data_IF_461304774409
#
_entry.id   IF_461304774409
#
_cell.length_a   1.000
_cell.length_b   1.000
_cell.length_c   1.000
_cell.angle_alpha   90.00
_cell.angle_beta   90.00
_cell.angle_gamma   90.00
#
_symmetry.space_group_name_H-M   'P 1'
#
loop_
_entity.id
_entity.type
_entity.pdbx_description
1 polymer ?
#
# COMPACT_ATOMS: atom_id res chain seq x y z
N UNK A 1 -5.03 -31.41 6.07
CA UNK A 1 -4.70 -29.96 5.05
C UNK A 1 -5.24 -28.92 4.97
N UNK A 2 -5.06 -27.71 5.33
CA UNK A 2 -6.04 -26.49 5.46
C UNK A 2 -7.01 -26.07 4.36
N UNK A 3 -8.16 -25.66 4.73
CA UNK A 3 -9.09 -26.09 3.18
C UNK A 3 -9.34 -24.31 3.05
N UNK A 4 -9.56 -24.19 1.65
CA UNK A 4 -9.25 -22.79 1.20
C UNK A 4 -10.62 -22.34 1.02
N UNK A 5 -11.76 -22.58 1.01
CA UNK A 5 -12.95 -22.77 0.89
C UNK A 5 -13.85 -21.28 1.57
N UNK A 6 -13.74 -20.45 0.44
CA UNK A 6 -13.73 -18.97 0.98
C UNK A 6 -15.34 -18.36 1.09
N UNK A 7 -16.20 -19.99 0.52
CA UNK A 7 -17.84 -19.60 1.13
C UNK A 7 -18.38 -19.89 2.30
N UNK A 8 -17.57 -20.46 2.73
CA UNK A 8 -17.56 -20.14 4.55
C UNK A 8 -17.92 -19.04 5.07
N UNK A 9 -17.00 -18.10 4.91
CA UNK A 9 -17.19 -16.43 5.45
C UNK A 9 -18.47 -15.50 4.35
N UNK A 10 -19.33 -16.54 3.49
CA UNK A 10 -20.65 -15.93 3.31
C UNK A 10 -21.68 -15.96 4.51
N UNK A 11 -21.49 -17.31 5.43
CA UNK A 11 -22.31 -17.43 6.45
C UNK A 11 -21.71 -17.06 7.83
N UNK A 12 -20.28 -15.97 8.14
CA UNK A 12 -20.17 -15.08 8.70
C UNK A 12 -20.99 -13.97 8.85
N UNK A 13 -21.02 -14.00 10.83
CA UNK A 13 -21.68 -12.69 11.27
C UNK A 13 -20.56 -11.76 11.39
N UNK A 14 -20.65 -10.37 10.51
CA UNK A 14 -19.66 -9.22 10.84
C UNK A 14 -20.38 -8.48 11.64
N UNK A 15 -19.04 -7.67 12.69
CA UNK A 15 -19.52 -6.99 13.40
C UNK A 15 -19.80 -5.40 13.01
N UNK A 16 -20.60 -4.73 13.85
CA UNK A 16 -20.93 -3.35 13.50
C UNK A 16 -19.84 -2.64 12.68
N UNK A 17 -18.74 -2.44 13.11
CA UNK A 17 -17.17 -1.86 13.02
C UNK A 17 -17.40 -2.16 11.25
N UNK A 18 -16.73 -3.47 11.15
CA UNK A 18 -16.96 -3.47 10.15
C UNK A 18 -18.17 -3.50 9.21
N UNK A 19 -18.84 -3.29 9.04
CA UNK A 19 -20.08 -2.99 8.17
C UNK A 19 -20.15 -1.72 7.84
N UNK A 20 -19.48 -0.71 9.40
CA UNK A 20 -19.51 0.83 8.91
C UNK A 20 -18.52 1.05 7.89
N UNK A 21 -17.59 0.63 8.38
CA UNK A 21 -16.11 0.60 7.11
C UNK A 21 -16.86 0.47 5.71
N UNK A 22 -17.38 -1.09 5.13
CA UNK A 22 -17.50 -1.15 4.30
C UNK A 22 -17.84 0.10 3.30
N UNK A 23 -20.10 0.06 4.32
CA UNK A 23 -20.33 0.62 4.15
C UNK A 23 -19.65 2.48 3.44
N UNK A 24 -19.20 2.99 4.44
CA UNK A 24 -18.19 4.08 3.53
C UNK A 24 -17.41 3.86 2.64
N UNK A 25 -16.57 2.75 2.88
CA UNK A 25 -15.40 3.15 1.39
C UNK A 25 -16.58 2.86 0.05
N UNK A 26 -17.78 2.49 0.18
CA UNK A 26 -18.46 2.40 -1.24
C UNK A 26 -18.93 3.74 -1.19
N UNK A 27 -19.41 4.57 -0.26
CA UNK A 27 -19.79 5.54 -0.72
C UNK A 27 -18.99 6.62 -0.89
N UNK A 28 -17.51 6.81 -0.20
CA UNK A 28 -16.42 7.02 -0.91
C UNK A 28 -16.06 6.42 -2.35
N UNK A 29 -16.07 5.40 -2.83
CA UNK A 29 -15.93 5.09 -3.96
C UNK A 29 -17.17 5.42 -5.28
N UNK A 30 -18.41 5.71 -4.62
CA UNK A 30 -18.91 6.59 -5.31
C UNK A 30 -18.58 7.69 -6.15
N UNK A 31 -18.22 8.53 -4.69
CA UNK A 31 -17.56 10.12 -4.87
C UNK A 31 -16.38 9.77 -5.31
N UNK A 32 -15.47 9.36 -5.53
CA UNK A 32 -14.40 9.24 -6.45
C UNK A 32 -14.64 9.48 -7.81
N UNK A 33 -15.25 8.60 -8.14
CA UNK A 33 -16.06 8.61 -9.68
C UNK A 33 -16.66 9.70 -10.56
N UNK A 34 -17.16 10.71 -9.26
CA UNK A 34 -17.81 12.00 -9.94
C UNK A 34 -16.22 12.93 -9.99
N UNK A 35 -15.21 12.63 -9.36
CA UNK A 35 -13.72 13.19 -9.33
C UNK A 35 -13.23 13.31 -10.86
N UNK A 36 -13.60 11.76 -10.79
CA UNK A 36 -12.39 11.20 -12.07
C UNK A 36 -12.74 11.97 -13.80
N UNK A 37 -13.97 11.67 -13.56
CA UNK A 37 -14.89 12.91 -14.62
C UNK A 37 -14.53 13.96 -14.54
N UNK A 38 -14.47 14.92 -13.57
CA UNK A 38 -14.40 15.98 -13.55
C UNK A 38 -13.07 16.72 -13.53
N UNK A 39 -12.04 15.94 -13.02
CA UNK A 39 -10.86 16.57 -12.90
C UNK A 39 -9.34 15.90 -13.43
N UNK A 40 -9.72 15.51 -15.02
CA UNK A 40 -8.14 14.17 -14.99
C UNK A 40 -6.83 14.99 -15.25
N UNK A 41 -6.61 16.69 -15.21
CA UNK A 41 -5.30 16.73 -15.55
C UNK A 41 -4.52 16.96 -13.77
N UNK A 42 -5.28 17.51 -12.88
CA UNK A 42 -4.60 17.10 -11.20
C UNK A 42 -4.61 15.67 -11.00
N UNK A 43 -5.35 14.79 -11.53
CA UNK A 43 -5.73 13.36 -11.42
C UNK A 43 -4.20 12.57 -11.59
N UNK A 44 -3.87 13.12 -12.70
CA UNK A 44 -2.46 12.32 -13.35
C UNK A 44 -1.07 12.59 -12.59
N UNK A 45 -1.05 14.20 -11.85
CA UNK A 45 0.22 14.14 -10.96
C UNK A 45 -0.06 13.62 -9.46
N UNK A 46 -1.40 13.25 -8.85
CA UNK A 46 -1.64 12.75 -8.12
C UNK A 46 -1.34 10.92 -8.25
N UNK A 47 -1.24 10.60 -9.44
CA UNK A 47 -1.05 9.28 -10.13
C UNK A 47 0.58 9.16 -9.65
N UNK A 48 1.56 10.11 -10.46
CA UNK A 48 2.67 10.17 -10.47
C UNK A 48 3.17 10.08 -8.81
N UNK A 49 2.57 10.91 -7.99
CA UNK A 49 3.05 10.96 -6.83
C UNK A 49 2.79 9.55 -6.06
N UNK A 50 1.43 8.99 -6.34
CA UNK A 50 1.37 7.71 -6.01
C UNK A 50 2.14 6.53 -5.85
N UNK A 51 2.71 6.91 -7.08
CA UNK A 51 4.05 5.88 -7.83
C UNK A 51 4.92 5.87 -7.18
N UNK A 52 5.62 6.69 -7.05
CA UNK A 52 6.53 7.01 -6.04
C UNK A 52 6.62 6.77 -4.71
N UNK A 53 5.80 7.22 -4.12
CA UNK A 53 5.40 6.71 -2.37
C UNK A 53 4.97 5.21 -2.36
N UNK A 54 4.21 4.51 -3.23
CA UNK A 54 4.31 3.21 -3.36
C UNK A 54 5.55 2.14 -3.46
N UNK A 55 6.28 2.57 -4.28
CA UNK A 55 7.65 2.12 -4.61
C UNK A 55 8.81 2.34 -3.89
N UNK A 56 8.51 3.40 -3.35
CA UNK A 56 9.90 3.53 -1.94
C UNK A 56 9.01 3.16 -0.52
N UNK A 57 7.63 3.13 -0.49
CA UNK A 57 7.36 2.29 1.40
C UNK A 57 7.05 0.88 0.60
N UNK A 58 6.50 0.83 -0.43
CA UNK A 58 6.59 -0.76 -0.26
C UNK A 58 7.98 -1.59 -0.04
N UNK A 59 9.31 -1.23 -0.54
CA UNK A 59 10.42 -1.79 -0.63
C UNK A 59 11.38 -1.06 0.79
N UNK A 60 10.80 0.47 1.26
CA UNK A 60 11.48 0.44 2.44
C UNK A 60 10.86 -0.60 3.83
N UNK A 61 9.40 -1.12 3.92
CA UNK A 61 9.04 -1.99 4.80
C UNK A 61 10.21 -3.40 4.72
N UNK A 62 10.52 -3.44 3.39
CA UNK A 62 11.43 -4.78 3.24
C UNK A 62 12.88 -4.42 3.34
N UNK A 63 13.13 -3.12 3.93
CA UNK A 63 14.81 -2.35 4.57
C UNK A 63 15.44 -2.31 3.11
N UNK A 64 14.71 -1.86 2.21
CA UNK A 64 15.62 -2.14 0.42
C UNK A 64 15.02 -0.16 0.60
N UNK A 65 16.45 0.16 0.14
CA UNK A 65 16.72 1.62 -0.05
C UNK A 65 17.48 2.09 -1.08
N UNK A 66 17.34 3.55 -1.47
CA UNK A 66 18.22 4.46 -2.43
C UNK A 66 18.01 5.89 -1.66
N UNK A 67 18.98 6.92 -2.51
CA UNK A 67 18.10 7.91 -2.05
C UNK A 67 17.19 8.59 -2.66
N UNK A 68 16.37 9.84 -2.15
CA UNK A 68 15.14 10.30 -2.87
C UNK A 68 15.55 10.57 -4.27
N UNK A 69 17.21 11.68 -4.65
CA UNK A 69 17.22 11.91 -6.27
C UNK A 69 17.06 10.50 -6.95
N UNK A 70 17.55 9.13 -6.39
CA UNK A 70 18.13 8.51 -7.57
C UNK A 70 16.46 7.69 -7.64
N UNK A 71 15.49 7.61 -6.22
CA UNK A 71 14.29 7.02 -6.17
C UNK A 71 13.63 7.44 -7.54
N UNK A 72 13.24 8.64 -7.38
CA UNK A 72 12.70 9.69 -8.22
C UNK A 72 13.35 9.40 -9.84
N UNK A 73 14.66 9.33 -10.14
CA UNK A 73 15.19 8.81 -11.32
C UNK A 73 14.69 7.89 -11.61
N UNK A 74 15.19 5.92 -10.98
CA UNK A 74 14.46 5.24 -11.65
C UNK A 74 12.85 4.82 -11.35
N UNK A 75 12.01 5.67 -10.85
CA UNK A 75 10.34 5.92 -10.81
C UNK A 75 10.27 6.55 -12.06
N UNK A 76 10.68 7.18 -12.51
CA UNK A 76 10.83 8.16 -14.11
C UNK A 76 11.40 7.38 -15.13
N UNK A 77 12.14 6.14 -14.46
CA UNK A 77 12.50 5.57 -15.85
C UNK A 77 13.84 6.35 -16.61
N UNK A 78 14.71 7.58 -16.14
CA UNK A 78 15.65 8.11 -16.28
C UNK A 78 17.00 7.73 -15.73
N UNK A 79 17.42 6.41 -15.65
CA UNK A 79 18.40 6.36 -15.23
C UNK A 79 18.59 4.50 -15.07
N UNK A 80 19.31 3.96 -15.14
CA UNK A 80 19.57 2.48 -14.60
C UNK A 80 20.20 2.24 -13.18
N UNK A 81 19.66 0.41 -12.27
CA UNK A 81 19.94 0.10 -11.02
C UNK A 81 21.29 0.14 -11.11
N UNK A 82 22.35 0.19 -9.81
CA UNK A 82 23.63 0.27 -9.54
C UNK A 82 23.76 -0.49 -8.87
N UNK A 83 22.62 -0.98 -8.06
CA UNK A 83 23.03 -2.16 -7.01
C UNK A 83 21.62 -2.77 -6.97
N UNK A 84 21.77 -4.30 -5.79
CA UNK A 84 20.50 -4.68 -5.37
C UNK A 84 19.28 -4.12 -5.11
N UNK A 85 19.57 -3.25 -4.31
CA UNK A 85 18.03 -2.45 -3.64
C UNK A 85 17.79 -1.45 -4.77
N UNK A 86 18.41 -0.80 -5.69
CA UNK A 86 17.82 -0.11 -7.05
C UNK A 86 16.92 -1.33 -8.25
N UNK A 87 17.63 -2.60 -8.21
CA UNK A 87 17.29 -3.39 -9.01
C UNK A 87 15.96 -4.03 -8.77
N UNK A 88 15.51 -4.08 -7.23
CA UNK A 88 14.29 -4.87 -6.88
C UNK A 88 13.27 -3.34 -6.46
N UNK A 89 14.20 -2.27 -6.46
CA UNK A 89 12.83 -1.12 -6.53
C UNK A 89 12.59 -0.85 -8.04
N UNK A 90 13.49 -0.91 -9.06
CA UNK A 90 13.04 -0.80 -10.72
C UNK A 90 11.90 -2.22 -11.02
N UNK A 91 11.64 -3.50 -10.19
CA UNK A 91 11.18 -4.25 -10.90
C UNK A 91 9.44 -4.16 -9.64
N UNK A 92 9.96 -3.26 -8.58
CA UNK A 92 8.59 -3.26 -7.58
C UNK A 92 7.59 -2.38 -8.62
N UNK A 93 8.33 -1.37 -9.55
CA UNK A 93 8.13 -0.33 -9.94
C UNK A 93 7.28 -0.64 -11.71
N UNK A 94 7.86 -1.71 -12.26
CA UNK A 94 7.37 -2.09 -13.30
C UNK A 94 5.85 -3.04 -13.19
N UNK A 95 5.87 -4.03 -12.08
CA UNK A 95 5.28 -4.43 -12.14
C UNK A 95 4.28 -4.25 -11.23
N UNK A 96 3.82 -2.61 -10.80
CA UNK A 96 2.88 -1.37 -10.22
C UNK A 96 2.54 -0.94 -11.43
N UNK A 97 3.58 -0.85 -12.36
CA UNK A 97 2.90 -0.18 -13.42
C UNK A 97 2.02 -1.32 -14.73
N UNK A 98 2.48 -2.08 -14.66
CA UNK A 98 1.99 -3.70 -15.22
C UNK A 98 0.34 -3.65 -14.52
N UNK A 99 0.12 -3.30 -13.20
CA UNK A 99 -0.78 -3.53 -12.43
C UNK A 99 -1.49 -2.23 -13.24
N UNK A 100 -1.23 -0.85 -12.97
CA UNK A 100 -1.91 0.54 -13.10
C UNK A 100 -2.73 0.40 -14.04
N UNK A 101 -1.76 -0.07 -15.24
CA UNK A 101 -2.58 -0.21 -16.78
C UNK A 101 -3.19 -1.16 -17.27
N UNK A 102 -3.38 -2.30 -16.93
CA UNK A 102 -3.59 -3.79 -17.55
C UNK A 102 -4.35 -4.54 -16.51
N UNK A 103 -4.10 -4.03 -15.19
CA UNK A 103 -5.43 -5.02 -14.20
C UNK A 103 -6.91 -5.68 -14.60
N UNK A 104 -7.42 -4.99 -15.64
CA UNK A 104 -8.68 -5.46 -16.18
C UNK A 104 -8.52 -6.97 -16.87
N UNK A 105 -6.82 -7.27 -17.07
CA UNK A 105 -6.49 -8.15 -18.13
C UNK A 105 -5.75 -9.10 -17.30
N UNK A 106 -5.21 -8.95 -16.18
CA UNK A 106 -4.80 -9.59 -15.52
C UNK A 106 -5.64 -10.78 -14.44
N UNK A 107 -5.61 -12.37 -14.92
CA UNK A 107 -6.38 -13.03 -14.13
C UNK A 107 -5.82 -13.43 -13.08
N UNK A 108 -6.39 -13.79 -11.72
CA UNK A 108 -5.81 -13.97 -10.58
C UNK A 108 -5.91 -15.43 -10.63
N UNK A 109 -4.59 -16.45 -10.50
CA UNK A 109 -4.04 -17.69 -10.86
C UNK A 109 -2.64 -17.45 -10.58
N UNK A 110 -2.45 -18.64 -9.80
CA UNK A 110 -0.71 -18.75 -9.45
C UNK A 110 0.10 -18.51 -11.51
N UNK A 111 -0.46 -19.11 -12.43
CA UNK A 111 0.78 -18.91 -13.49
C UNK A 111 0.59 -17.29 -12.97
N UNK A 112 -0.07 -16.09 -13.11
CA UNK A 112 0.06 -14.99 -13.07
C UNK A 112 0.69 -14.10 -12.16
N UNK A 113 0.59 -14.99 -10.95
CA UNK A 113 1.17 -14.42 -9.16
C UNK A 113 2.38 -15.14 -9.92
N UNK A 114 3.04 -16.14 -10.65
CA UNK A 114 4.55 -16.93 -10.86
C UNK A 114 5.55 -15.44 -11.96
N UNK A 115 4.32 -14.87 -12.76
CA UNK A 115 4.64 -14.07 -13.35
C UNK A 115 4.98 -12.48 -13.11
N UNK A 116 3.63 -12.46 -12.33
CA UNK A 116 3.94 -11.24 -11.81
C UNK A 116 5.48 -10.83 -10.60
N UNK A 117 5.91 -12.10 -9.83
CA UNK A 117 7.05 -12.48 -8.88
C UNK A 117 8.15 -12.56 -10.01
N UNK A 118 8.32 -13.13 -11.61
CA UNK A 118 9.27 -13.31 -12.52
C UNK A 118 9.62 -11.79 -12.90
N UNK A 119 8.41 -10.69 -13.07
CA UNK A 119 8.68 -9.57 -13.51
C UNK A 119 9.12 -8.36 -12.44
N UNK A 120 9.21 -8.88 -10.79
CA UNK A 120 9.51 -8.67 -9.95
C UNK A 120 11.42 -8.69 -9.60
N UNK A 121 11.56 -9.79 -10.25
CA UNK A 121 13.04 -9.49 -10.23
C UNK A 121 14.09 -9.57 -11.49
N UNK A 122 13.23 -9.22 -12.64
CA UNK A 122 13.35 -9.04 -13.88
C UNK A 122 15.01 -8.54 -13.83
N UNK A 123 15.03 -7.58 -12.79
CA UNK A 123 17.12 -7.48 -13.48
C UNK A 123 17.54 -7.60 -12.13
N UNK A 124 16.96 -8.88 -11.43
CA UNK A 124 18.20 -9.03 -10.11
C UNK A 124 18.57 -10.46 -11.06
N UNK A 125 19.63 -10.73 -10.66
CA UNK A 125 20.80 -11.76 -11.14
C UNK A 125 20.32 -13.05 -10.22
N UNK A 126 19.25 -12.76 -9.10
CA UNK A 126 18.62 -13.87 -8.48
C UNK A 126 18.06 -15.27 -9.44
N UNK A 127 17.87 -16.52 -9.84
CA UNK A 127 17.27 -17.06 -10.77
C UNK A 127 15.73 -17.75 -9.68
N UNK A 128 15.58 -16.45 -9.09
CA UNK A 128 13.72 -16.57 -7.89
C UNK A 128 12.43 -16.51 -8.58
N UNK A 129 13.08 -15.78 -9.25
CA UNK A 129 11.81 -14.78 -9.65
C UNK A 129 11.04 -15.83 -10.55
N UNK A 130 9.55 -16.10 -10.67
CA UNK A 130 8.41 -16.95 -11.49
C UNK A 130 8.97 -17.88 -10.98
N UNK A 131 9.39 -19.02 -9.52
CA UNK A 131 9.40 -19.82 -8.80
C UNK A 131 8.62 -19.70 -7.87
N UNK A 132 8.15 -21.02 -6.91
CA UNK A 132 7.49 -21.47 -6.09
C UNK A 132 9.02 -21.49 -5.06
N UNK A 133 9.01 -21.78 -3.93
CA UNK A 133 10.03 -21.76 -2.75
C UNK A 133 10.31 -22.98 -2.90
N UNK A 134 11.18 -23.48 -2.73
CA UNK A 134 12.21 -25.30 -2.82
C UNK A 134 12.45 -25.34 -1.87
N UNK A 135 12.71 -24.63 -0.53
CA UNK A 135 13.16 -24.53 1.04
C UNK A 135 12.01 -24.16 1.75
N UNK A 136 11.99 -25.03 2.89
CA UNK A 136 10.90 -24.18 3.79
C UNK A 136 11.66 -23.03 4.28
N UNK A 137 10.80 -21.79 4.16
CA UNK A 137 11.22 -20.69 4.93
C UNK A 137 10.20 -20.35 5.97
N UNK A 138 10.45 -19.33 7.31
CA UNK A 138 9.74 -19.39 8.79
C UNK A 138 9.78 -17.52 8.51
N UNK A 139 8.95 -17.37 9.11
CA UNK A 139 8.19 -15.46 9.58
C UNK A 139 8.87 -15.84 11.24
N UNK A 140 10.31 -15.17 11.31
CA UNK A 140 10.68 -14.72 12.46
C UNK A 140 10.33 -13.59 12.82
N UNK A 141 10.65 -13.44 14.19
CA UNK A 141 10.49 -11.98 15.12
C UNK A 141 12.06 -12.04 15.95
N UNK A 142 12.21 -10.87 16.54
CA UNK A 142 13.18 -10.57 17.43
C UNK A 142 12.78 -9.80 18.80
N UNK A 143 13.02 -10.79 19.79
CA UNK A 143 12.53 -10.42 21.21
C UNK A 143 13.23 -9.25 21.84
N UNK A 144 12.91 -8.48 22.78
CA UNK A 144 13.13 -7.21 23.18
C UNK A 144 15.11 -7.42 23.83
N UNK A 145 15.59 -9.01 23.99
CA UNK A 145 17.07 -9.26 24.30
C UNK A 145 17.45 -9.42 22.97
N UNK A 146 16.72 -9.23 21.68
CA UNK A 146 18.01 -9.16 20.70
C UNK A 146 18.09 -10.71 19.55
N UNK A 147 17.11 -11.61 20.38
CA UNK A 147 17.18 -13.07 20.12
C UNK A 147 15.78 -13.76 18.87
N UNK A 148 16.18 -13.85 17.70
CA UNK A 148 15.59 -14.26 17.26
C UNK A 148 14.34 -15.59 17.11
N UNK A 149 13.69 -15.54 17.22
CA UNK A 149 12.37 -16.61 17.45
C UNK A 149 11.37 -16.85 15.85
N UNK A 150 11.34 -18.35 15.74
CA UNK A 150 10.09 -18.23 14.82
C UNK A 150 8.41 -18.15 14.99
N UNK A 151 8.09 -17.17 14.70
CA UNK A 151 6.81 -16.34 15.05
C UNK A 151 5.70 -17.21 14.40
N UNK A 152 6.11 -18.03 13.17
CA UNK A 152 4.58 -18.21 12.17
C UNK A 152 5.77 -19.81 11.09
N UNK A 153 5.70 -20.84 11.01
CA UNK A 153 5.38 -21.78 9.96
C UNK A 153 4.94 -21.58 8.69
N UNK A 154 5.27 -21.31 7.59
CA UNK A 154 4.45 -21.64 6.58
C UNK A 154 3.97 -23.08 6.26
N UNK A 155 3.33 -23.01 4.62
CA UNK A 155 3.33 -24.36 4.19
C UNK A 155 4.45 -25.15 4.07
N UNK A 156 4.96 -26.04 3.54
CA UNK A 156 5.82 -26.52 3.23
C UNK A 156 6.20 -26.49 1.47
N UNK A 157 7.16 -26.66 0.82
CA UNK A 157 7.45 -26.01 -0.51
C UNK A 157 6.61 -27.47 -1.40
N UNK A 158 5.70 -28.54 -0.92
CA UNK A 158 5.22 -29.25 -2.32
C UNK A 158 3.70 -28.93 -1.88
N UNK A 159 3.68 -28.18 -0.34
CA UNK A 159 2.33 -28.16 -0.23
C UNK A 159 1.65 -27.01 -1.19
N UNK A 160 2.88 -26.29 -1.30
CA UNK A 160 2.48 -24.06 -1.87
C UNK A 160 1.88 -24.45 -3.15
N UNK A 161 2.03 -24.86 -4.30
CA UNK A 161 1.40 -25.06 -5.16
C UNK A 161 0.16 -25.38 -5.19
N UNK A 162 -0.35 -26.15 -4.84
CA UNK A 162 -1.42 -26.88 -4.53
C UNK A 162 -2.40 -25.87 -3.73
N UNK A 163 -1.97 -25.02 -2.79
CA UNK A 163 -2.57 -24.12 -1.80
C UNK A 163 -2.38 -22.66 -2.38
N UNK A 164 -1.43 -22.20 -3.35
CA UNK A 164 -2.19 -21.20 -4.38
C UNK A 164 -3.21 -21.28 -5.21
N UNK A 165 -2.74 -22.70 -6.04
CA UNK A 165 -4.46 -22.83 -6.74
C UNK A 165 -6.07 -22.69 -6.45
N UNK A 166 -5.59 -23.41 -5.13
CA UNK A 166 -7.31 -23.23 -3.78
C UNK A 166 -7.55 -21.98 -3.44
N UNK A 167 -6.41 -21.21 -3.16
CA UNK A 167 -7.18 -19.86 -2.68
C UNK A 167 -7.36 -19.16 -4.24
N UNK A 168 -6.84 -19.05 -5.25
CA UNK A 168 -7.16 -18.30 -6.78
C UNK A 168 -9.17 -18.60 -7.27
N UNK A 169 -8.66 -20.36 -7.23
CA UNK A 169 -9.93 -20.76 -7.75
C UNK A 169 -10.95 -20.56 -6.28
N UNK A 170 -10.76 -20.36 -5.31
CA UNK A 170 -11.75 -19.79 -4.40
C UNK A 170 -12.29 -18.44 -4.37
N UNK A 171 -11.30 -17.42 -4.69
CA UNK A 171 -11.84 -16.68 -4.39
C UNK A 171 -12.24 -15.86 -5.87
N UNK A 172 -11.94 -16.70 -7.01
CA UNK A 172 -12.40 -16.01 -8.02
C UNK A 172 -14.14 -16.53 -8.28
N UNK A 173 -14.28 -17.85 -8.19
CA UNK A 173 -15.67 -18.52 -7.08
C UNK A 173 -16.54 -17.22 -6.56
N UNK A 174 -16.30 -16.62 -5.65
CA UNK A 174 -16.70 -15.63 -4.66
C UNK A 174 -16.83 -14.39 -5.10
N UNK A 175 -15.93 -14.61 -6.18
CA UNK A 175 -16.22 -12.70 -6.96
C UNK A 175 -17.11 -13.32 -7.88
N UNK A 176 -17.18 -14.10 -8.46
CA UNK A 176 -18.47 -14.20 -9.97
C UNK A 176 -19.92 -14.67 -9.04
N UNK A 177 -19.67 -15.43 -7.98
CA UNK A 177 -20.81 -15.27 -7.24
C UNK A 177 -21.58 -14.37 -6.49
N UNK A 178 -20.89 -13.47 -6.17
CA UNK A 178 -21.22 -12.02 -5.43
C UNK A 178 -21.52 -12.22 -4.40
N UNK A 179 -21.29 -13.41 -3.43
CA UNK A 179 -21.96 -13.90 -2.08
C UNK A 179 -21.24 -13.13 -0.86
N UNK A 180 -20.13 -12.83 -1.45
CA UNK A 180 -19.32 -11.63 -0.55
C UNK A 180 -18.72 -10.49 -0.60
N UNK A 181 -18.83 -9.55 0.07
CA UNK A 181 -18.14 -8.33 -0.87
C UNK A 181 -16.76 -8.36 -0.70
N UNK A 182 -16.09 -7.84 -1.87
CA UNK A 182 -14.72 -8.04 -2.11
C UNK A 182 -13.63 -7.18 -1.09
N UNK A 183 -14.22 -6.03 -0.56
CA UNK A 183 -13.68 -5.72 0.61
C UNK A 183 -13.60 -6.46 1.70
N UNK A 184 -14.26 -7.46 2.24
CA UNK A 184 -14.15 -8.59 3.00
C UNK A 184 -13.28 -9.52 2.65
N UNK A 185 -13.47 -10.12 1.13
CA UNK A 185 -12.80 -10.84 0.73
C UNK A 185 -11.37 -11.35 0.32
N UNK A 186 -10.70 -10.01 -0.13
CA UNK A 186 -9.85 -9.46 -0.46
C UNK A 186 -8.93 -9.63 1.08
N UNK A 187 -8.57 -9.03 1.84
CA UNK A 187 -8.09 -9.38 3.35
C UNK A 187 -7.94 -10.89 3.20
N UNK A 188 -8.74 -11.57 3.43
CA UNK A 188 -8.69 -12.96 4.02
C UNK A 188 -7.58 -13.44 2.86
N UNK A 189 -7.71 -13.14 1.56
CA UNK A 189 -6.87 -13.98 0.46
C UNK A 189 -5.43 -13.36 0.28
N UNK A 190 -5.65 -11.94 0.60
CA UNK A 190 -3.85 -11.76 1.04
C UNK A 190 -3.18 -12.21 2.32
N UNK A 191 -3.99 -12.41 3.47
CA UNK A 191 -3.44 -13.18 4.52
C UNK A 191 -3.35 -14.57 4.60
N UNK A 192 -3.87 -15.08 3.43
CA UNK A 192 -3.94 -16.73 3.01
C UNK A 192 -2.29 -17.23 2.17
N UNK A 193 -2.27 -15.66 1.19
CA UNK A 193 -0.94 -15.71 0.48
C UNK A 193 0.32 -15.61 1.33
N UNK A 194 0.16 -14.52 2.38
CA UNK A 194 1.13 -14.26 3.20
C UNK A 194 1.02 -15.53 4.11
N UNK A 195 0.64 -16.45 4.73
CA UNK A 195 0.55 -17.43 5.42
C UNK A 195 0.71 -19.04 4.51
N UNK A 196 0.63 -18.77 3.60
CA UNK A 196 1.37 -19.70 2.12
C UNK A 196 2.80 -19.15 1.91
N UNK A 197 3.51 -17.55 1.75
CA UNK A 197 4.50 -17.77 1.77
C UNK A 197 5.38 -18.35 0.57
N UNK A 198 4.32 -18.35 -0.69
CA UNK A 198 4.73 -19.33 -1.52
C UNK A 198 6.57 -19.10 -2.26
N UNK A 199 6.93 -17.77 -1.85
CA UNK A 199 8.26 -17.69 -2.29
C UNK A 199 9.48 -17.12 -1.67
N UNK A 200 11.11 -17.89 -2.14
CA UNK A 200 11.93 -17.71 -1.03
C UNK A 200 12.15 -16.48 -0.64
N UNK A 201 11.34 -15.50 -1.98
CA UNK A 201 11.86 -13.55 -1.33
C UNK A 201 10.60 -13.14 -2.36
N UNK A 202 10.32 -11.86 -1.54
CA UNK A 202 9.24 -10.90 -2.12
C UNK A 202 8.31 -11.55 -1.98
N UNK A 203 7.42 -11.94 -1.20
CA UNK A 203 6.30 -12.44 -0.33
C UNK A 203 5.35 -10.92 0.08
N UNK A 204 6.17 -10.39 0.66
CA UNK A 204 5.70 -9.16 1.25
C UNK A 204 5.73 -8.25 -0.10
N UNK A 205 6.30 -8.16 -0.82
CA UNK A 205 6.24 -7.30 -1.93
C UNK A 205 4.84 -7.82 -2.70
N UNK A 206 4.91 -8.86 -2.98
CA UNK A 206 4.17 -9.41 -3.80
C UNK A 206 2.46 -9.36 -3.00
N UNK A 207 2.04 -9.31 -2.07
CA UNK A 207 1.12 -9.00 -1.12
C UNK A 207 0.21 -8.20 -0.75
N UNK A 208 1.24 -6.63 -1.15
CA UNK A 208 1.03 -5.74 -1.43
C UNK A 208 0.52 -5.07 -2.98
N UNK A 209 1.03 -5.64 -3.89
CA UNK A 209 0.87 -5.25 -5.50
C UNK A 209 -0.56 -6.20 -5.40
N UNK A 210 -0.44 -7.50 -5.17
CA UNK A 210 -1.53 -8.14 -5.38
C UNK A 210 -2.86 -7.35 -4.78
N UNK A 211 -2.63 -6.90 -3.33
CA UNK A 211 -3.90 -5.69 -2.62
C UNK A 211 -4.31 -4.89 -4.05
N UNK A 212 -2.97 -4.25 -4.32
CA UNK A 212 -3.60 -3.21 -5.65
C UNK A 212 -4.35 -3.88 -6.56
N UNK A 213 -4.00 -4.92 -7.13
CA UNK A 213 -4.65 -5.61 -8.35
C UNK A 213 -5.78 -5.80 -7.81
N UNK A 214 -6.10 -6.76 -6.84
CA UNK A 214 -7.35 -6.98 -6.39
C UNK A 214 -8.58 -6.01 -5.81
N UNK A 215 -7.94 -5.32 -4.98
CA UNK A 215 -8.90 -3.79 -5.52
C UNK A 215 -9.34 -3.23 -6.58
N UNK A 216 -8.38 -2.93 -7.35
CA UNK A 216 -8.40 -2.51 -9.33
C UNK A 216 -9.60 -3.24 -9.71
N UNK A 217 -9.37 -4.62 -9.50
CA UNK A 217 -10.27 -5.50 -10.41
C UNK A 217 -11.74 -5.73 -9.81
N UNK A 218 -11.81 -4.99 -8.65
CA UNK A 218 -13.29 -5.05 -8.28
C UNK A 218 -13.88 -3.50 -7.54
N UNK A 219 -13.17 -2.96 -8.61
CA UNK A 219 -13.29 -1.37 -8.75
C UNK A 219 -12.61 -0.40 -7.59
N UNK A 220 -12.00 -0.81 -6.83
CA UNK A 220 -11.42 0.06 -6.00
C UNK A 220 -10.27 0.44 -6.38
N UNK A 221 -10.29 1.87 -7.29
CA UNK A 221 -9.01 1.91 -7.56
C UNK A 221 -8.18 3.17 -7.02
N UNK A 222 -8.21 3.57 -5.60
CA UNK A 222 -8.05 4.03 -4.98
C UNK A 222 -6.27 4.50 -4.57
N UNK A 223 -5.84 3.16 -4.80
CA UNK A 223 -4.47 3.25 -4.67
C UNK A 223 -3.61 3.57 -5.95
N UNK A 224 -4.05 4.11 -7.47
CA UNK A 224 -3.87 4.87 -8.18
C UNK A 224 -3.07 6.27 -7.52
N UNK A 225 -3.70 6.45 -6.74
CA UNK A 225 -3.76 8.48 -6.32
C UNK A 225 -3.01 8.26 -5.62
N UNK A 226 -3.39 7.44 -3.99
CA UNK A 226 -2.99 8.14 -2.71
C UNK A 226 -2.50 6.46 -2.69
N UNK A 227 -0.94 6.19 -1.98
CA UNK A 227 -0.34 5.09 -1.67
C UNK A 227 -0.99 4.07 -0.54
N UNK A 228 -1.50 3.11 -0.70
CA UNK A 228 -1.88 2.64 0.72
C UNK A 228 -0.45 1.92 1.08
N UNK A 229 0.79 1.31 0.51
CA UNK A 229 2.11 1.21 1.07
C UNK A 229 2.77 1.91 1.94
N UNK A 230 2.06 3.67 1.78
CA UNK A 230 2.92 5.03 2.49
C UNK A 230 2.17 4.59 3.60
N UNK A 231 0.88 4.55 3.57
CA UNK A 231 0.27 4.01 4.88
C UNK A 231 0.39 2.92 5.60
N UNK A 232 0.79 1.87 5.04
CA UNK A 232 1.06 1.01 6.10
C UNK A 232 2.33 1.00 6.71
N UNK A 233 3.35 1.61 6.01
CA UNK A 233 4.81 1.98 6.19
C UNK A 233 4.72 2.86 7.41
N UNK A 234 3.90 4.15 7.65
CA UNK A 234 3.87 4.79 8.64
C UNK A 234 3.16 4.08 9.82
N UNK A 235 2.25 2.95 9.86
CA UNK A 235 1.30 2.23 10.52
C UNK A 235 2.43 0.53 10.21
N UNK A 236 3.41 0.65 10.06
CA UNK A 236 3.98 -0.62 10.25
C UNK A 236 3.75 -1.75 11.04
N UNK A 237 3.65 -1.60 12.32
CA UNK A 237 3.47 -2.44 13.92
C UNK A 237 2.20 -3.17 14.03
N UNK A 238 1.23 -2.14 13.32
CA UNK A 238 -0.11 -2.02 13.78
C UNK A 238 -0.41 -3.21 12.24
N UNK A 239 -0.29 -3.16 11.09
CA UNK A 239 0.20 -4.13 10.00
C UNK A 239 0.31 -5.50 10.62
N UNK A 240 1.64 -5.42 11.08
CA UNK A 240 2.38 -6.67 11.20
C UNK A 240 1.49 -7.20 12.95
N UNK A 241 1.10 -6.50 13.71
CA UNK A 241 -0.05 -7.18 14.53
C UNK A 241 -1.36 -7.65 14.16
N UNK A 242 -1.87 -6.94 12.94
CA UNK A 242 -3.33 -7.62 12.53
C UNK A 242 -2.69 -8.86 12.24
N UNK A 243 -1.82 -8.92 11.42
CA UNK A 243 -1.55 -10.32 10.43
C UNK A 243 -1.30 -11.39 11.62
N UNK A 244 -0.23 -10.90 12.86
CA UNK A 244 0.08 -12.38 14.01
C UNK A 244 -1.41 -12.74 14.71
N UNK A 245 -1.95 -11.59 15.04
CA UNK A 245 -3.58 -12.28 15.68
C UNK A 245 -3.91 -13.25 14.67
N UNK A 246 -4.24 -12.64 13.10
CA UNK A 246 -5.17 -13.70 11.86
C UNK A 246 -4.53 -14.87 11.74
N UNK A 247 -2.88 -15.27 12.25
CA UNK A 247 -2.21 -16.00 12.08
C UNK A 247 -2.75 -17.46 12.75
N UNK A 248 -3.05 -17.01 14.53
CA UNK A 248 -3.60 -18.54 15.20
C UNK A 248 -4.27 -19.22 14.84
N UNK A 249 -3.93 -19.87 14.74
CA UNK A 249 -4.94 -21.38 14.34
C UNK A 249 -5.23 -21.41 12.76
N UNK A 250 -4.46 -20.79 12.32
CA UNK A 250 -4.64 -20.82 10.63
C UNK A 250 -4.26 -22.23 10.32
N UNK A 251 -3.55 -23.09 11.08
CA UNK A 251 -2.93 -24.37 9.75
C UNK A 251 -4.46 -25.32 10.47
N UNK A 252 -5.26 -24.92 11.22
CA UNK A 252 -6.21 -25.75 11.72
C UNK A 252 -7.74 -25.22 11.40
N UNK A 253 -7.51 -24.26 10.24
CA UNK A 253 -8.96 -23.68 10.04
C UNK A 253 -10.23 -23.12 11.46
N UNK A 254 -8.96 -22.39 12.22
CA UNK A 254 -9.60 -21.77 13.69
C UNK A 254 -9.38 -20.36 13.76
N UNK A 255 -8.73 -19.74 12.70
CA UNK A 255 -8.28 -18.76 12.87
C UNK A 255 -9.62 -17.71 13.00
N UNK A 256 -9.15 -16.01 13.40
CA UNK A 256 -10.20 -15.18 13.38
C UNK A 256 -9.49 -14.08 12.01
N UNK A 257 -10.00 -13.99 10.84
CA UNK A 257 -9.57 -13.13 10.09
C UNK A 257 -9.81 -11.29 10.18
N UNK A 258 -10.89 -11.31 11.20
CA UNK A 258 -10.95 -9.78 11.67
C UNK A 258 -10.17 -8.59 11.64
N UNK A 259 -9.11 -9.00 12.69
CA UNK A 259 -8.26 -7.75 13.08
C UNK A 259 -7.66 -7.67 11.36
N UNK A 260 -7.05 -8.72 10.50
CA UNK A 260 -6.75 -8.12 9.60
C UNK A 260 -7.08 -7.28 8.52
N UNK A 261 -8.86 -8.23 8.23
CA UNK A 261 -9.48 -7.15 7.81
C UNK A 261 -10.02 -5.62 8.16
N UNK A 262 -10.46 -5.52 9.34
CA UNK A 262 -10.49 -4.14 10.16
C UNK A 262 -9.32 -3.32 9.46
N UNK A 263 -8.20 -3.82 9.86
CA UNK A 263 -6.55 -3.34 9.19
C UNK A 263 -6.56 -2.50 7.38
N UNK A 264 -7.22 -3.51 7.17
CA UNK A 264 -6.65 -3.11 5.73
C UNK A 264 -8.41 -2.28 5.16
N UNK A 265 -9.42 -2.16 5.82
CA UNK A 265 -10.11 -1.82 5.64
C UNK A 265 -10.25 -0.08 5.97
N UNK A 266 -9.78 -0.15 7.04
CA UNK A 266 -8.82 1.28 7.71
C UNK A 266 -8.10 2.22 7.19
N UNK A 267 -7.31 1.25 6.61
CA UNK A 267 -6.01 1.74 5.62
C UNK A 267 -6.77 2.52 4.33
N UNK A 268 -7.99 1.25 3.19
CA UNK A 268 -8.21 1.96 2.37
C UNK A 268 -9.06 3.10 2.55
N UNK A 269 -9.99 3.03 4.00
CA UNK A 269 -10.74 4.46 4.34
C UNK A 269 -9.97 5.90 4.38
N UNK A 270 -8.74 5.75 5.04
CA UNK A 270 -7.70 6.63 5.31
C UNK A 270 -7.20 7.23 3.88
N UNK A 271 -6.97 6.31 2.91
CA UNK A 271 -6.95 6.58 1.44
C UNK A 271 -7.89 7.65 0.94
N UNK A 272 -9.47 6.94 1.23
CA UNK A 272 -10.27 7.89 0.25
C UNK A 272 -10.20 8.87 0.78
N UNK A 273 -10.17 9.31 2.65
CA UNK A 273 -10.18 10.51 2.38
C UNK A 273 -9.11 11.36 2.55
N UNK A 274 -8.37 11.03 1.67
CA UNK A 274 -6.90 12.10 1.45
C UNK A 274 -6.82 12.52 0.67
N UNK A 275 -7.72 11.30 -0.32
CA UNK A 275 -8.01 11.66 -1.82
C UNK A 275 -9.11 12.73 -1.87
N UNK A 276 -9.97 12.90 -1.09
CA UNK A 276 -11.05 13.84 -1.07
C UNK A 276 -10.28 15.01 -0.49
N UNK A 277 -9.80 14.80 0.39
CA UNK A 277 -8.99 16.26 0.95
C UNK A 277 -8.13 16.57 -0.36
N UNK A 278 -7.71 16.14 -0.77
CA UNK A 278 -6.89 16.69 -1.81
C UNK A 278 -7.27 17.10 -3.11
N UNK A 279 -8.51 16.21 -3.34
CA UNK A 279 -9.22 16.96 -4.91
C UNK A 279 -9.97 18.13 -3.77
N UNK A 280 -10.66 18.46 -2.95
CA UNK A 280 -11.11 19.84 -2.58
C UNK A 280 -10.00 20.86 -2.40
N UNK A 281 -8.95 20.54 -1.81
CA UNK A 281 -7.66 21.79 -2.34
C UNK A 281 -7.61 22.72 -4.05
N UNK A 282 -7.77 21.40 -4.48
CA UNK A 282 -7.72 21.48 -5.94
C UNK A 282 -8.93 22.22 -6.38
N UNK A 283 -9.86 22.28 -5.88
CA UNK A 283 -11.11 22.54 -6.11
C UNK A 283 -11.23 24.53 -6.11
N UNK A 284 -10.81 24.75 -4.69
CA UNK A 284 -10.79 25.94 -4.50
C UNK A 284 -9.46 26.90 -5.09
N UNK A 285 -9.16 27.05 -6.11
CA UNK A 285 -8.08 28.30 -6.90
C UNK A 285 -7.64 28.97 -5.85
N UNK A 286 -7.26 28.65 -4.79
CA UNK A 286 -6.35 29.03 -3.75
C UNK A 286 -5.07 29.55 -4.02
N UNK A 287 -5.10 30.84 -3.38
CA UNK A 287 -3.68 31.23 -3.45
C UNK A 287 -2.44 30.32 -2.78
N UNK A 288 -1.60 30.10 -3.42
CA UNK A 288 -0.68 28.74 -2.68
C UNK A 288 -0.23 28.72 -1.37
N UNK A 289 -0.38 30.33 -1.13
CA UNK A 289 0.28 30.58 0.51
C UNK A 289 -1.55 29.97 1.30
N UNK A 290 -2.13 30.17 0.88
CA UNK A 290 -3.60 29.31 1.32
C UNK A 290 -3.78 27.83 1.63
N UNK A 291 -3.15 27.48 0.37
CA UNK A 291 -3.22 25.41 -0.01
C UNK A 291 -2.62 25.34 1.02
N UNK A 292 -1.26 25.82 1.29
CA UNK A 292 0.02 25.66 2.08
C UNK A 292 -0.52 25.83 3.37
N UNK A 293 -1.07 27.02 4.24
CA UNK A 293 -1.74 27.35 5.12
C UNK A 293 -2.99 25.71 5.94
N UNK A 294 -3.64 25.39 4.59
CA UNK A 294 -4.76 24.64 5.01
C UNK A 294 -4.03 23.43 5.22
N UNK A 295 -2.80 22.94 4.18
CA UNK A 295 -2.64 21.83 4.31
C UNK A 295 -1.61 21.03 5.47
N UNK A 296 -0.72 22.28 6.26
CA UNK A 296 -0.42 22.42 7.34
C UNK A 296 -1.43 22.35 8.91
N UNK A 297 -2.06 23.05 8.55
CA UNK A 297 -3.45 22.99 9.71
C UNK A 297 -3.54 21.84 10.74
N UNK A 298 -3.54 20.46 9.65
CA UNK A 298 -3.94 19.37 10.70
C UNK A 298 -2.72 18.67 11.44
N UNK A 299 -1.58 19.69 10.57
CA UNK A 299 -0.67 18.64 11.39
C UNK A 299 -0.15 18.90 12.80
N UNK A 300 -0.08 17.94 13.56
CA UNK A 300 0.45 18.20 15.01
C UNK A 300 1.87 17.55 15.04
N UNK A 301 2.14 18.90 15.70
CA UNK A 301 4.19 18.89 15.94
C UNK A 301 4.99 18.78 14.54
N UNK A 302 5.85 18.20 14.44
CA UNK A 302 7.04 18.98 13.79
C UNK A 302 6.94 18.59 12.35
N UNK A 303 6.72 19.37 11.29
CA UNK A 303 7.00 18.89 9.62
C UNK A 303 8.48 18.96 8.90
N UNK A 304 8.63 18.74 7.45
CA UNK A 304 9.49 19.02 6.88
C UNK A 304 9.29 20.11 5.59
N UNK A 305 9.75 20.69 4.66
CA UNK A 305 8.85 20.77 3.03
C UNK A 305 8.90 19.33 2.07
N UNK A 306 9.11 18.78 2.52
CA UNK A 306 9.09 17.19 1.50
C UNK A 306 8.25 16.88 2.02
N UNK A 307 7.39 16.65 3.40
CA UNK A 307 6.14 16.79 3.43
C UNK A 307 4.99 17.39 3.45
N UNK A 308 5.06 18.81 3.21
CA UNK A 308 4.75 20.28 2.54
C UNK A 308 3.80 19.82 1.00
N UNK A 309 5.20 19.51 0.49
CA UNK A 309 5.19 19.11 -1.07
C UNK A 309 4.40 17.42 -1.70
N UNK A 310 4.32 16.81 -0.56
CA UNK A 310 3.57 15.85 -0.50
C UNK A 310 2.25 16.22 -0.33
N UNK A 311 1.64 16.96 0.57
CA UNK A 311 0.21 17.45 1.21
C UNK A 311 0.14 18.85 -0.08
N UNK A 312 0.79 19.01 -1.08
CA UNK A 312 0.06 19.80 -1.79
C UNK A 312 1.31 19.71 -2.93
N UNK A 313 0.66 18.40 -3.67
CA UNK A 313 1.46 18.21 -4.99
C UNK A 313 0.79 19.46 -6.30
N UNK A 314 0.02 19.88 -6.02
CA UNK A 314 -0.37 21.11 -6.98
C UNK A 314 0.14 21.88 -7.41
N UNK A 315 1.12 22.65 -6.13
CA UNK A 315 2.17 23.59 -6.63
C UNK A 315 3.41 23.56 -6.71
N UNK A 316 4.08 23.91 -7.67
CA UNK A 316 5.43 23.94 -7.54
C UNK A 316 6.17 24.07 -6.36
N UNK A 317 7.50 23.53 -6.43
CA UNK A 317 8.64 23.06 -5.51
C UNK A 317 8.52 25.11 -4.91
N UNK A 318 8.31 26.04 -6.22
CA UNK A 318 8.96 26.94 -5.90
C UNK A 318 7.71 27.80 -4.85
N UNK A 319 6.67 27.53 -5.89
CA UNK A 319 5.39 27.94 -5.18
C UNK A 319 5.40 27.78 -3.45
N UNK A 320 5.26 26.10 -3.12
CA UNK A 320 5.49 26.32 -1.94
C UNK A 320 6.66 26.45 -1.21
N UNK A 321 7.97 26.92 -1.61
CA UNK A 321 8.81 27.18 -0.91
C UNK A 321 8.45 28.75 -0.07
N UNK A 322 7.97 29.80 -1.42
CA UNK A 322 7.47 30.61 -1.59
C UNK A 322 6.51 31.10 -0.24
N UNK A 323 5.24 30.14 -0.14
CA UNK A 323 4.40 29.96 0.78
C UNK A 323 4.76 29.73 2.29
N UNK A 324 5.80 28.54 2.58
CA UNK A 324 6.04 28.35 3.44
C UNK A 324 6.84 29.94 4.18
N UNK A 325 7.71 30.62 3.19
CA UNK A 325 8.25 31.73 3.68
C UNK A 325 7.42 32.94 4.22
N UNK A 326 6.43 33.23 3.59
CA UNK A 326 5.65 33.87 3.61
C UNK A 326 4.42 33.28 5.44
N UNK A 327 4.29 32.13 5.30
CA UNK A 327 3.67 31.64 6.57
C UNK A 327 4.44 31.98 7.49
N UNK A 328 6.03 31.81 7.49
CA UNK A 328 6.26 32.62 8.53
C UNK A 328 7.01 33.91 8.57
N UNK A 329 6.76 34.39 8.23
CA UNK A 329 6.89 35.85 7.93
C UNK A 329 5.33 36.39 8.63
N UNK A 330 4.32 35.25 8.19
CA UNK A 330 3.13 35.91 8.81
C UNK A 330 2.65 35.68 10.65
N UNK A 331 3.62 34.60 11.13
CA UNK A 331 4.10 33.90 12.31
C UNK A 331 2.77 32.96 12.61
N UNK A 332 2.69 32.20 11.65
CA UNK A 332 2.03 31.43 11.54
C UNK A 332 2.62 29.97 11.11
N UNK A 333 3.85 29.93 10.97
CA UNK A 333 4.98 28.71 11.29
C UNK A 333 6.01 29.39 11.75
N UNK A 334 6.77 28.56 12.46
CA UNK A 334 8.04 28.83 13.32
C UNK A 334 8.96 27.81 12.56
N UNK A 335 9.92 28.67 12.12
CA UNK A 335 11.47 27.92 10.99
C UNK A 335 12.62 27.60 12.51
N UNK A 336 12.59 26.05 12.03
CA UNK A 336 13.53 25.81 13.38
C UNK A 336 14.73 24.95 12.00
N UNK A 337 16.16 24.22 12.80
CA UNK A 337 17.43 24.29 12.43
C UNK A 337 17.89 25.06 11.09
N UNK A 338 18.76 24.42 10.57
CA UNK A 338 19.62 25.11 9.40
C UNK A 338 19.46 24.45 8.30
N UNK A 339 19.75 24.14 6.86
CA UNK A 339 20.59 23.16 5.91
C UNK A 339 19.50 22.19 5.57
N UNK A 340 19.94 21.04 5.90
CA UNK A 340 19.13 19.31 5.49
C UNK A 340 18.26 19.50 6.92
N UNK A 341 18.70 19.87 7.86
CA UNK A 341 17.68 19.43 9.44
C UNK A 341 16.72 20.36 9.21
N UNK A 342 16.26 21.45 8.39
CA UNK A 342 14.96 22.66 8.50
C UNK A 342 13.83 21.29 8.63
N UNK A 343 12.91 21.89 9.92
CA UNK A 343 11.85 21.36 9.94
C UNK A 343 11.03 22.80 10.37
N UNK A 344 9.60 22.82 10.40
CA UNK A 344 8.64 23.77 10.78
C UNK A 344 7.85 23.03 11.78
N UNK A 345 7.08 24.09 12.45
CA UNK A 345 5.73 23.72 13.72
C UNK A 345 4.74 25.16 13.17
N UNK A 346 3.80 24.88 13.58
CA UNK A 346 2.77 25.56 13.92
C UNK A 346 3.03 26.92 14.94
N UNK A 347 2.58 27.80 14.56
CA UNK A 347 2.83 29.14 15.95
C UNK A 347 1.29 28.70 16.89
N UNK A 348 1.24 28.54 17.92
CA UNK A 348 0.70 28.36 19.06
C UNK A 348 -0.11 30.03 19.18
N UNK A 349 0.59 30.68 18.86
CA UNK A 349 -0.36 32.32 18.45
C UNK A 349 -1.77 31.73 17.74
N UNK A 350 -2.60 31.74 19.13
CA UNK A 350 -4.06 32.09 19.08
C UNK A 350 -4.77 32.11 17.42
#
# INVERSE_FOLDING_TARGET
MRNFDYRELAGRSWDNEILGLVAQIHEYKGRQELYLKQKPAELERLIEIAKVQSTEASNEIEGIRTTNTRLLQLVRDKTTPRNRDEEEIMGYRDVLNTIHENFEFIPITSNYILQLHRDLYQYSHKSIGGKFKNTQNYISATDAEGREFVLFTPLAPHETPPAIDAICESYNRMIDTQELDALLLIPVFIHDFLCIHPFNDGNGRMSRLLTTLLLYRSGYVIGRYISLESKIAKNKNLYYDALEQCQKGWNENTEDPTPFIKYLLQTILAAYRDFEERVAMVDEKLPAVETVRRAVYHKIGKFTKSEVMELCPTLSKASIENAIKQLVEQGLLVRHGTGRSTFYTRSDAQ
#
